data_IF_637899618666
#
_entry.id   IF_637899618666
#
_cell.length_a   1.000
_cell.length_b   1.000
_cell.length_c   1.000
_cell.angle_alpha   90.00
_cell.angle_beta   90.00
_cell.angle_gamma   90.00
#
_symmetry.space_group_name_H-M   'P 1'
#
loop_
_entity.id
_entity.type
_entity.pdbx_description
1 polymer ?
#
# COMPACT_ATOMS: atom_id res chain seq x y z
N UNK A 1 -16.73 -3.50 -2.99
CA UNK A 1 -16.23 -2.87 -1.39
C UNK A 1 -14.73 -2.82 -0.71
N UNK A 2 -14.22 -4.04 -1.28
CA UNK A 2 -12.61 -3.77 -0.81
C UNK A 2 -11.76 -2.66 -0.82
N UNK A 3 -11.55 -2.21 -2.13
CA UNK A 3 -11.01 -1.04 -2.60
C UNK A 3 -11.19 0.22 -1.78
N UNK A 4 -11.86 0.48 -1.31
CA UNK A 4 -11.33 2.15 -0.69
C UNK A 4 -11.00 2.17 0.68
N UNK A 5 -11.60 1.04 1.73
CA UNK A 5 -10.78 0.73 3.00
C UNK A 5 -9.26 0.60 3.30
N UNK A 6 -8.44 -0.27 2.46
CA UNK A 6 -7.03 0.12 2.45
C UNK A 6 -6.39 1.34 2.69
N UNK A 7 -7.09 2.20 1.63
CA UNK A 7 -6.33 3.32 1.41
C UNK A 7 -6.50 4.68 1.75
N UNK A 8 -8.21 4.68 2.25
CA UNK A 8 -8.40 5.12 3.63
C UNK A 8 -7.81 5.46 4.65
N UNK A 9 -7.41 4.15 5.30
CA UNK A 9 -6.46 4.04 6.16
C UNK A 9 -5.23 4.28 5.99
N UNK A 10 -4.77 4.40 5.35
CA UNK A 10 -2.90 4.83 5.00
C UNK A 10 -3.02 6.34 4.72
N UNK A 11 -4.43 6.79 3.81
CA UNK A 11 -3.93 8.21 4.00
C UNK A 11 -4.47 8.77 5.20
N UNK A 12 -5.46 8.78 5.91
CA UNK A 12 -5.22 8.84 7.19
C UNK A 12 -4.35 9.04 8.02
N UNK A 13 -3.69 7.94 7.93
CA UNK A 13 -1.90 7.60 8.78
C UNK A 13 -0.96 8.37 8.19
N UNK A 14 -0.94 8.70 7.19
CA UNK A 14 0.06 9.58 6.31
C UNK A 14 -0.66 11.01 6.68
N UNK A 15 -1.72 11.34 7.20
CA UNK A 15 -1.84 13.21 7.21
C UNK A 15 -2.21 13.27 6.25
N UNK A 16 -3.26 12.87 5.41
CA UNK A 16 -3.61 12.97 4.11
C UNK A 16 -5.00 13.47 4.41
N UNK A 17 -5.57 15.06 3.83
CA UNK A 17 -6.78 15.59 4.00
C UNK A 17 -7.76 14.60 3.28
N UNK A 18 -8.84 14.56 3.79
CA UNK A 18 -9.84 13.35 3.43
C UNK A 18 -10.54 13.82 1.92
N UNK A 19 -10.66 15.13 1.95
CA UNK A 19 -10.87 15.35 0.64
C UNK A 19 -9.69 14.59 -0.60
N UNK A 20 -8.42 14.69 -0.26
CA UNK A 20 -7.63 14.51 -1.01
C UNK A 20 -7.20 13.05 -1.04
N UNK A 21 -8.01 12.05 -0.61
CA UNK A 21 -7.25 10.35 -0.40
C UNK A 21 -7.86 9.55 -1.91
N UNK A 22 -9.05 10.60 -2.59
CA UNK A 22 -9.15 10.27 -4.10
C UNK A 22 -8.33 10.44 -4.91
N UNK A 23 -7.45 11.16 -4.80
CA UNK A 23 -6.16 11.47 -5.39
C UNK A 23 -5.19 10.19 -5.30
N UNK A 24 -4.59 10.13 -4.01
CA UNK A 24 -4.26 8.73 -3.89
C UNK A 24 -4.61 7.45 -4.39
N UNK A 25 -5.50 7.15 -4.04
CA UNK A 25 -6.38 5.76 -5.12
C UNK A 25 -6.20 6.18 -6.83
N UNK A 26 -6.32 7.29 -7.25
CA UNK A 26 -6.01 7.26 -8.59
C UNK A 26 -4.42 7.13 -8.74
N UNK A 27 -3.52 7.98 -7.97
CA UNK A 27 -2.08 7.51 -8.52
C UNK A 27 -1.55 5.88 -8.10
N UNK A 28 -2.30 5.51 -7.52
CA UNK A 28 -2.13 4.01 -6.83
C UNK A 28 -2.46 2.76 -7.32
N UNK A 29 -3.57 3.06 -8.25
CA UNK A 29 -3.95 2.10 -9.22
C UNK A 29 -3.08 2.79 -10.63
N UNK A 30 -2.78 3.89 -11.32
CA UNK A 30 -2.39 3.83 -12.24
C UNK A 30 -0.91 3.27 -12.16
N UNK A 31 -0.01 3.53 -10.69
CA UNK A 31 1.03 3.26 -10.22
C UNK A 31 1.16 1.70 -10.93
N UNK A 32 0.29 0.98 -9.92
CA UNK A 32 0.72 -0.30 -9.81
C UNK A 32 -0.16 -1.33 -11.00
N UNK A 33 -1.61 -1.08 -11.00
CA UNK A 33 -2.22 -1.68 -12.07
C UNK A 33 -2.17 -0.83 -13.22
N UNK A 34 -0.97 -0.67 -14.10
CA UNK A 34 -0.50 -0.01 -15.08
C UNK A 34 -0.51 -1.37 -16.09
N UNK A 35 -0.90 -2.55 -15.68
CA UNK A 35 -1.06 -3.53 -16.40
C UNK A 35 -3.00 -3.68 -16.99
N UNK A 36 -3.55 -3.05 -15.97
CA UNK A 36 -4.91 -3.25 -16.47
C UNK A 36 -5.31 -2.21 -17.66
N UNK A 37 -6.29 -2.67 -18.26
CA UNK A 37 -6.34 -2.02 -19.49
C UNK A 37 -7.73 -0.83 -19.25
N UNK A 38 -8.31 -0.30 -17.59
CA UNK A 38 -9.30 0.20 -17.33
C UNK A 38 -8.34 1.53 -16.70
N UNK A 39 -7.16 1.97 -16.12
CA UNK A 39 -6.19 2.64 -15.86
C UNK A 39 -5.58 3.16 -16.86
N UNK A 40 -5.39 2.74 -17.84
CA UNK A 40 -4.51 3.30 -19.50
C UNK A 40 -5.39 4.16 -20.17
N UNK A 41 -5.38 5.64 -20.15
CA UNK A 41 -5.51 6.84 -20.88
C UNK A 41 -4.90 6.36 -22.28
N UNK A 42 -6.37 6.86 -23.16
CA UNK A 42 -5.94 6.86 -24.52
C UNK A 42 -4.72 7.77 -24.59
N UNK A 43 -3.70 7.41 -25.86
CA UNK A 43 -2.43 8.27 -26.00
C UNK A 43 -1.43 7.69 -25.30
N UNK A 44 -1.41 7.19 -24.16
CA UNK A 44 0.24 7.09 -23.25
C UNK A 44 0.16 5.60 -23.44
N UNK A 45 1.87 5.42 -23.21
CA UNK A 45 1.85 3.78 -22.59
C UNK A 45 1.84 3.55 -21.43
N UNK A 46 2.09 2.20 -20.69
CA UNK A 46 1.87 2.54 -19.19
C UNK A 46 2.85 2.63 -18.56
N UNK A 47 4.24 2.89 -18.98
CA UNK A 47 5.09 2.88 -18.43
C UNK A 47 4.98 5.00 -18.06
N UNK A 48 4.57 5.28 -19.64
CA UNK A 48 4.90 6.81 -19.03
C UNK A 48 3.51 7.21 -17.94
N UNK A 49 2.01 6.64 -17.99
CA UNK A 49 1.36 6.91 -17.25
C UNK A 49 1.60 6.60 -15.47
N UNK A 50 1.97 5.23 -15.24
CA UNK A 50 2.78 4.96 -13.92
C UNK A 50 3.76 6.09 -13.60
N UNK A 51 4.52 7.04 -14.53
CA UNK A 51 5.60 7.50 -13.94
C UNK A 51 5.03 9.01 -13.91
N UNK A 52 3.98 9.29 -14.53
CA UNK A 52 3.63 10.27 -14.18
C UNK A 52 2.53 10.46 -13.02
N UNK A 53 2.06 9.22 -12.73
CA UNK A 53 1.52 9.13 -11.45
C UNK A 53 2.57 9.33 -10.34
N UNK A 54 3.56 8.56 -10.25
CA UNK A 54 4.55 8.75 -9.45
C UNK A 54 5.15 10.20 -9.32
N UNK A 55 5.04 10.95 -10.11
CA UNK A 55 5.37 12.25 -10.28
C UNK A 55 4.44 12.96 -9.41
N UNK A 56 3.23 12.87 -9.69
CA UNK A 56 1.54 13.23 -8.96
C UNK A 56 2.02 12.93 -7.46
N UNK A 57 2.19 12.15 -6.98
CA UNK A 57 2.10 11.64 -5.74
C UNK A 57 3.41 11.84 -4.96
N UNK A 58 4.96 12.27 -5.57
CA UNK A 58 5.93 13.19 -4.86
C UNK A 58 5.55 14.28 -4.54
N UNK A 59 5.40 15.19 -5.97
CA UNK A 59 4.87 16.79 -5.89
C UNK A 59 3.85 16.94 -4.55
N UNK A 60 2.90 15.67 -4.41
CA UNK A 60 1.81 15.92 -3.62
C UNK A 60 2.74 16.06 -1.87
N UNK A 61 3.25 14.94 -2.19
CA UNK A 61 3.96 14.35 -0.49
C UNK A 61 5.23 15.36 -0.48
N UNK A 62 5.63 16.69 -1.02
CA UNK A 62 6.51 17.13 -1.53
C UNK A 62 5.92 18.65 -0.39
N UNK A 63 4.82 18.72 -0.81
CA UNK A 63 3.91 19.97 -0.58
C UNK A 63 3.08 19.52 1.35
N UNK A 64 2.99 18.19 1.33
CA UNK A 64 2.77 17.89 2.69
C UNK A 64 3.43 17.85 3.48
N UNK A 65 4.58 17.31 2.91
CA UNK A 65 6.29 17.52 4.17
C UNK A 65 6.24 18.44 4.43
N UNK A 66 6.62 19.70 3.88
CA UNK A 66 6.85 21.19 3.92
C UNK A 66 5.85 21.60 5.12
N UNK A 67 4.39 21.20 4.67
CA UNK A 67 3.65 21.92 5.36
C UNK A 67 3.53 21.17 6.73
N UNK A 68 3.67 19.99 6.76
CA UNK A 68 4.04 19.11 8.45
C UNK A 68 5.52 19.74 9.48
N UNK A 69 6.11 19.67 8.49
CA UNK A 69 7.76 20.57 9.22
C UNK A 69 7.24 21.66 9.79
N UNK A 70 6.20 22.70 9.29
CA UNK A 70 5.84 24.16 9.73
C UNK A 70 4.72 23.81 10.80
N UNK A 71 3.41 22.96 10.71
CA UNK A 71 2.39 22.66 11.56
C UNK A 71 2.55 21.33 11.91
N UNK A 72 3.73 20.44 12.95
CA UNK A 72 3.98 19.18 12.93
C UNK A 72 1.91 18.75 13.77
N UNK A 73 1.85 17.42 13.48
CA UNK A 73 0.59 16.78 13.91
C UNK A 73 1.12 15.57 14.25
N UNK A 74 -0.39 14.50 14.71
CA UNK A 74 -0.07 13.01 15.14
C UNK A 74 0.06 12.53 13.36
N UNK A 75 0.57 12.10 13.12
CA UNK A 75 0.61 11.09 11.56
C UNK A 75 2.51 11.03 11.30
N UNK A 76 2.47 9.89 10.18
CA UNK A 76 3.19 8.99 9.41
C UNK A 76 4.42 10.09 9.03
N UNK A 77 3.58 11.65 8.22
CA UNK A 77 4.76 12.21 7.50
C UNK A 77 5.01 12.79 8.62
N UNK A 78 4.44 13.54 9.32
CA UNK A 78 5.44 14.40 10.80
C UNK A 78 6.11 13.75 11.01
N UNK A 79 6.01 12.11 11.48
CA UNK A 79 7.08 11.32 11.73
C UNK A 79 8.71 11.14 10.94
N UNK A 80 7.97 11.04 9.57
CA UNK A 80 9.54 10.94 9.04
C UNK A 80 10.13 12.40 8.40
N UNK A 81 9.21 12.96 8.31
CA UNK A 81 9.71 14.79 8.00
C UNK A 81 10.77 15.04 9.12
N UNK A 82 10.29 14.70 10.51
CA UNK A 82 10.99 14.86 11.83
C UNK A 82 12.03 13.71 12.03
N UNK A 83 11.98 12.56 11.22
CA UNK A 83 12.87 11.58 11.81
C UNK A 83 14.53 12.20 11.82
N UNK A 84 15.33 11.63 12.64
CA UNK A 84 17.14 11.26 12.90
C UNK A 84 17.03 9.84 12.33
N UNK A 85 18.15 9.61 12.14
CA UNK A 85 18.91 7.88 11.52
C UNK A 85 20.42 8.68 12.29
N UNK A 86 21.18 8.20 12.97
CA UNK A 86 21.99 8.45 13.55
C UNK A 86 22.67 9.62 13.85
N UNK A 87 21.57 10.66 14.36
CA UNK A 87 21.96 12.04 14.62
C UNK A 87 21.25 12.75 13.39
N UNK A 88 21.27 12.10 12.00
CA UNK A 88 21.01 13.41 11.06
C UNK A 88 19.36 13.35 10.93
N UNK A 89 19.27 14.36 10.02
CA UNK A 89 17.95 14.16 9.38
C UNK A 89 17.76 13.25 8.38
N UNK A 90 16.64 12.33 7.78
CA UNK A 90 16.05 11.70 6.89
C UNK A 90 16.28 12.77 5.40
N UNK A 91 16.90 12.05 4.04
CA UNK A 91 17.63 12.62 3.11
C UNK A 91 15.90 12.91 2.87
N UNK A 92 15.67 13.71 2.09
CA UNK A 92 14.63 14.66 1.80
C UNK A 92 13.83 13.61 -0.07
N UNK A 93 14.49 12.70 -0.75
CA UNK A 93 13.84 12.07 -1.15
C UNK A 93 13.21 10.76 -0.68
N UNK A 94 14.18 10.32 0.51
CA UNK A 94 14.27 9.32 1.19
C UNK A 94 12.21 9.03 2.09
N UNK A 95 12.43 10.40 2.65
CA UNK A 95 11.71 10.80 3.15
C UNK A 95 9.86 10.50 2.09
N UNK A 96 10.35 11.05 1.11
CA UNK A 96 9.10 11.28 -0.19
C UNK A 96 8.91 9.57 -0.43
N UNK A 97 10.32 8.52 -0.50
CA UNK A 97 10.49 7.29 -0.96
C UNK A 97 9.49 6.13 -0.06
N UNK A 98 9.34 6.56 1.81
CA UNK A 98 8.76 6.27 2.83
C UNK A 98 7.19 6.56 2.34
N UNK A 99 6.65 7.69 2.40
CA UNK A 99 5.29 7.91 2.26
C UNK A 99 5.08 7.21 0.67
N UNK A 100 5.52 7.19 -0.28
CA UNK A 100 5.16 6.08 -1.86
C UNK A 100 4.65 4.72 -1.70
N UNK A 101 6.05 4.36 -0.39
CA UNK A 101 6.12 2.58 -0.57
C UNK A 101 4.80 2.34 0.62
N UNK A 102 4.61 2.80 1.56
CA UNK A 102 2.93 2.62 2.75
C UNK A 102 2.52 2.68 1.85
N UNK A 103 1.61 4.11 0.54
CA UNK A 103 0.47 4.01 0.09
C UNK A 103 0.82 2.72 -1.24
N UNK A 104 1.57 2.55 -1.56
CA UNK A 104 1.84 0.93 -2.58
C UNK A 104 1.31 -0.13 -1.89
N UNK A 105 2.63 -0.11 -0.78
CA UNK A 105 2.52 -1.93 -0.23
C UNK A 105 1.39 -1.98 0.73
N UNK A 106 0.99 -1.22 1.21
CA UNK A 106 -0.93 -1.13 2.23
C UNK A 106 -1.77 -1.30 1.22
N UNK A 107 -1.75 -0.92 0.11
CA UNK A 107 -3.01 -0.59 -0.57
C UNK A 107 -3.36 -1.98 -1.48
N UNK A 108 -2.64 -2.50 -2.20
CA UNK A 108 -2.88 -3.63 -2.91
C UNK A 108 -3.35 -4.92 -1.85
N UNK A 109 -2.29 -5.40 -1.09
CA UNK A 109 -1.93 -6.54 -0.70
C UNK A 109 -3.27 -6.83 0.48
N UNK A 110 -3.35 -5.35 0.94
CA UNK A 110 -4.67 -5.54 2.12
C UNK A 110 -6.14 -5.97 1.30
N UNK A 111 -6.42 -5.04 0.71
CA UNK A 111 -7.37 -5.28 -0.80
C UNK A 111 -7.69 -7.08 -1.20
N UNK A 112 -6.48 -7.17 -1.73
CA UNK A 112 -6.49 -8.62 -2.13
C UNK A 112 -6.44 -9.41 -1.32
N UNK A 113 -5.88 -9.51 -0.04
CA UNK A 113 -6.26 -10.23 1.11
C UNK A 113 -7.49 -10.40 1.59
N UNK A 114 -8.11 -8.83 1.77
CA UNK A 114 -9.95 -9.29 1.84
C UNK A 114 -10.37 -9.23 0.92
N UNK A 115 -10.59 -8.93 0.01
CA UNK A 115 -11.23 -9.51 -1.07
C UNK A 115 -11.44 -11.20 -1.44
N UNK A 116 -9.99 -11.99 -1.46
CA UNK A 116 -9.44 -13.07 -1.71
C UNK A 116 -9.99 -13.76 -0.52
N UNK A 117 -10.03 -13.28 1.21
CA UNK A 117 -10.46 -14.14 1.93
C UNK A 117 -12.36 -13.97 2.39
N UNK A 118 -13.08 -13.08 1.65
CA UNK A 118 -14.25 -13.14 1.68
C UNK A 118 -14.49 -14.24 0.65
N UNK A 119 -14.23 -14.01 -0.63
CA UNK A 119 -14.18 -15.21 -1.59
C UNK A 119 -14.04 -16.88 -0.67
N UNK A 120 -13.04 -16.65 -0.24
CA UNK A 120 -12.79 -17.93 0.60
C UNK A 120 -14.05 -18.23 1.62
N UNK A 121 -14.23 -17.74 2.52
CA UNK A 121 -15.15 -17.58 3.75
C UNK A 121 -16.73 -18.29 2.80
N UNK A 122 -17.13 -17.51 1.79
CA UNK A 122 -18.20 -17.33 0.73
C UNK A 122 -17.85 -19.16 0.21
N UNK A 123 -17.15 -19.65 -0.39
CA UNK A 123 -16.69 -21.02 -0.66
C UNK A 123 -17.21 -21.76 0.44
N UNK A 124 -16.27 -21.82 1.41
CA UNK A 124 -16.06 -22.11 2.63
C UNK A 124 -17.18 -22.16 4.07
N UNK A 125 -18.84 -22.08 3.46
CA UNK A 125 -19.56 -21.27 5.05
C UNK A 125 -19.28 -22.16 6.11
N UNK A 126 -18.62 -23.82 5.82
CA UNK A 126 -18.71 -23.74 7.35
C UNK A 126 -17.62 -23.29 7.95
N UNK A 127 -16.77 -22.60 7.74
CA UNK A 127 -15.82 -22.23 8.18
C UNK A 127 -15.74 -20.62 8.62
N UNK A 128 -16.80 -19.82 7.67
CA UNK A 128 -17.53 -18.43 8.15
C UNK A 128 -18.22 -18.86 9.41
N UNK A 129 -19.17 -20.19 9.63
CA UNK A 129 -19.83 -20.29 10.68
C UNK A 129 -19.30 -20.39 12.01
N UNK A 130 -18.21 -21.16 12.37
CA UNK A 130 -17.27 -21.24 13.18
C UNK A 130 -16.84 -19.89 13.64
N UNK A 131 -16.15 -19.14 13.03
CA UNK A 131 -15.68 -17.85 13.35
C UNK A 131 -17.01 -16.88 13.92
N UNK A 132 -18.19 -17.09 13.47
CA UNK A 132 -19.66 -16.13 13.87
C UNK A 132 -19.84 -16.64 14.54
N UNK A 133 -19.49 -18.12 15.52
CA UNK A 133 -19.88 -18.73 16.55
C UNK A 133 -19.14 -18.34 17.70
N UNK A 134 -17.93 -18.10 17.19
CA UNK A 134 -16.62 -18.50 18.13
C UNK A 134 -15.42 -16.98 17.88
N UNK A 135 -15.59 -15.70 18.58
CA UNK A 135 -14.74 -14.70 18.14
C UNK A 135 -13.21 -15.08 18.81
N UNK A 136 -12.88 -16.30 19.25
CA UNK A 136 -11.45 -16.58 19.53
C UNK A 136 -10.55 -16.80 18.49
N UNK A 137 -11.41 -17.28 17.52
CA UNK A 137 -11.16 -17.74 16.05
C UNK A 137 -10.92 -16.43 15.11
N UNK A 138 -10.90 -15.33 15.52
CA UNK A 138 -10.86 -13.72 14.98
C UNK A 138 -9.47 -14.04 14.08
N UNK A 139 -8.53 -13.96 15.07
CA UNK A 139 -6.85 -13.72 14.88
C UNK A 139 -6.43 -15.49 13.81
N UNK A 140 -6.31 -16.06 14.57
CA UNK A 140 -6.50 -17.31 13.67
C UNK A 140 -7.07 -17.41 11.88
N UNK A 141 -7.75 -16.68 12.00
CA UNK A 141 -8.61 -16.72 10.85
C UNK A 141 -8.13 -15.58 9.85
N UNK A 142 -7.72 -14.65 10.41
CA UNK A 142 -6.74 -13.69 9.54
C UNK A 142 -5.46 -14.08 9.32
N UNK A 143 -4.52 -14.76 10.06
CA UNK A 143 -3.34 -15.88 9.31
C UNK A 143 -3.75 -16.66 8.14
N UNK A 144 -5.09 -16.88 8.29
CA UNK A 144 -5.30 -18.25 7.25
C UNK A 144 -6.25 -17.77 6.11
N UNK A 145 -6.68 -16.60 6.09
CA UNK A 145 -6.85 -15.98 5.38
C UNK A 145 -5.65 -14.96 4.41
N UNK A 146 -4.09 -14.52 5.10
CA UNK A 146 -3.20 -14.51 4.62
C UNK A 146 -2.59 -15.54 3.73
N UNK A 147 -2.47 -16.58 4.65
CA UNK A 147 -1.95 -17.55 3.96
C UNK A 147 -2.77 -17.88 2.43
N UNK A 148 -4.22 -17.99 2.83
CA UNK A 148 -4.73 -18.86 1.75
C UNK A 148 -4.65 -18.38 0.10
N UNK A 149 -5.13 -16.60 0.56
CA UNK A 149 -4.87 -16.42 -0.57
C UNK A 149 -3.26 -15.42 -1.30
N UNK A 150 -2.24 -15.37 -0.09
CA UNK A 150 -1.05 -15.24 -0.77
C UNK A 150 -0.55 -14.14 -1.40
N UNK A 151 -1.26 -12.77 -1.11
CA UNK A 151 -1.80 -11.68 -1.83
C UNK A 151 -0.51 -11.25 -2.93
N UNK A 152 1.09 -11.28 -2.37
CA UNK A 152 1.73 -11.07 -2.63
C UNK A 152 2.65 -12.51 -3.44
N UNK A 153 2.63 -13.27 -4.60
CA UNK A 153 2.89 -13.97 -4.92
C UNK A 153 4.47 -14.08 -5.18
N UNK A 154 5.69 -13.69 -5.00
CA UNK A 154 7.01 -13.63 -5.42
C UNK A 154 7.60 -12.35 -4.69
N UNK A 155 8.89 -12.26 -4.39
CA UNK A 155 9.80 -10.61 -4.24
C UNK A 155 10.47 -11.81 -5.26
N UNK A 156 11.53 -9.98 -5.73
CA UNK A 156 12.62 -10.88 -6.33
C UNK A 156 13.74 -10.95 -5.27
N UNK A 157 15.13 -11.34 -5.83
CA UNK A 157 16.42 -11.71 -5.06
C UNK A 157 17.48 -11.25 -6.09
N UNK A 158 18.49 -10.76 -6.27
CA UNK A 158 19.40 -10.91 -6.94
C UNK A 158 20.63 -11.09 -6.29
N UNK A 159 21.11 -12.24 -7.03
CA UNK A 159 22.44 -12.98 -6.61
C UNK A 159 23.48 -11.86 -6.30
N UNK A 160 24.57 -12.25 -5.41
CA UNK A 160 25.35 -11.40 -4.99
C UNK A 160 26.50 -11.94 -5.24
N UNK A 161 26.50 -13.09 -5.69
CA UNK A 161 27.74 -14.47 -6.36
C UNK A 161 27.25 -15.28 -6.80
N UNK A 162 27.86 -16.13 -7.47
CA UNK A 162 27.40 -17.50 -8.33
C UNK A 162 26.85 -18.41 -7.04
N UNK A 163 26.00 -19.53 -7.17
CA UNK A 163 25.35 -19.93 -6.50
C UNK A 163 24.49 -20.82 -6.86
N UNK A 164 24.52 -22.84 -6.40
CA UNK A 164 24.12 -23.43 -7.05
C UNK A 164 22.38 -23.71 -5.90
N UNK A 165 21.45 -23.53 -6.52
CA UNK A 165 20.25 -23.35 -5.78
C UNK A 165 19.34 -24.61 -5.98
N UNK A 166 19.21 -25.77 -4.95
CA UNK A 166 18.59 -26.44 -5.37
C UNK A 166 18.93 -28.03 -6.71
N UNK A 167 20.30 -27.81 -6.54
CA UNK A 167 21.46 -28.75 -7.27
C UNK A 167 21.24 -27.89 -8.86
#
# INVERSE_FOLDING_TARGET
MSAPLPIAVIAWMLGVPREDWKLLFDWTNRTIGAADPEYQPEGMTRQENALQAMTETFTYFTKLVEEKKKNPADDLVTIFANAQVDGEPLPFMDVLAWCFIIVIAGNETTRNGTSGGMLAFIEHQSELRKLQTDSSLLVPAVEEVVRWTSPIIHFGRTATRDVEIRG
#
